data_IF_141503097693
#
_entry.id   IF_141503097693
#
_cell.length_a   1.000
_cell.length_b   1.000
_cell.length_c   1.000
_cell.angle_alpha   90.00
_cell.angle_beta   90.00
_cell.angle_gamma   90.00
#
_symmetry.space_group_name_H-M   'P 1'
#
loop_
_entity.id
_entity.type
_entity.pdbx_description
1 polymer ?
#
# COMPACT_ATOMS: atom_id res chain seq x y z
N UNK A 1 1.49 29.60 -16.68
CA UNK A 1 2.08 30.11 -15.84
C UNK A 1 1.96 29.30 -14.12
N UNK A 2 0.97 28.39 -13.73
CA UNK A 2 0.93 28.08 -12.54
C UNK A 2 1.81 26.49 -13.17
N UNK A 3 2.46 25.98 -13.53
CA UNK A 3 3.78 25.12 -13.71
C UNK A 3 5.41 25.45 -13.13
N UNK A 4 5.50 27.28 -13.70
CA UNK A 4 6.64 27.07 -12.47
C UNK A 4 6.97 27.33 -11.32
N UNK A 5 5.51 27.30 -10.57
CA UNK A 5 5.45 28.06 -8.99
C UNK A 5 4.94 26.47 -8.44
N UNK A 6 4.72 25.30 -9.23
CA UNK A 6 4.96 24.06 -8.53
C UNK A 6 6.54 23.33 -8.11
N UNK A 7 6.94 23.51 -9.25
CA UNK A 7 8.63 23.33 -9.41
C UNK A 7 9.49 24.59 -8.13
N UNK A 8 8.87 25.57 -8.03
CA UNK A 8 9.66 26.23 -6.97
C UNK A 8 9.76 25.67 -5.22
N UNK A 9 7.92 25.29 -5.24
CA UNK A 9 7.55 24.94 -3.81
C UNK A 9 8.56 23.45 -2.98
N UNK A 10 8.79 22.80 -4.29
CA UNK A 10 9.63 21.20 -4.26
C UNK A 10 11.06 21.76 -3.56
N UNK A 11 11.75 22.54 -4.29
CA UNK A 11 13.17 23.33 -3.99
C UNK A 11 13.40 23.81 -2.42
N UNK A 12 12.05 24.35 -2.21
CA UNK A 12 11.80 25.26 -1.00
C UNK A 12 11.68 24.28 0.61
N UNK A 13 11.32 22.99 0.75
CA UNK A 13 11.31 22.73 1.53
C UNK A 13 12.42 21.62 1.76
N UNK A 14 13.64 21.55 0.91
CA UNK A 14 15.12 21.05 0.86
C UNK A 14 15.98 21.89 1.72
N UNK A 15 16.01 23.15 1.40
CA UNK A 15 16.62 24.14 2.19
C UNK A 15 16.32 24.47 3.30
N UNK A 16 15.25 24.12 4.54
CA UNK A 16 15.50 23.65 6.13
C UNK A 16 16.01 22.81 6.28
N UNK A 17 16.38 21.20 5.78
CA UNK A 17 17.45 20.33 5.98
C UNK A 17 18.87 21.17 6.21
N UNK A 18 19.23 21.88 5.22
CA UNK A 18 20.43 22.37 5.11
C UNK A 18 21.09 23.33 6.31
N UNK A 19 19.86 24.12 7.17
CA UNK A 19 20.52 24.99 8.33
C UNK A 19 20.84 24.17 9.54
N UNK A 20 21.33 22.72 9.27
CA UNK A 20 21.90 21.66 10.38
C UNK A 20 23.18 21.48 9.98
N UNK A 21 23.10 21.91 8.88
CA UNK A 21 24.76 20.88 8.64
C UNK A 21 25.64 22.67 8.63
N UNK A 22 25.18 23.39 8.63
CA UNK A 22 26.10 24.93 8.56
C UNK A 22 26.66 25.33 10.44
N UNK A 23 26.10 24.26 11.10
CA UNK A 23 26.65 24.38 12.29
C UNK A 23 28.54 23.35 12.87
N UNK A 24 28.33 22.40 12.05
CA UNK A 24 29.74 21.73 12.45
C UNK A 24 30.44 21.74 11.33
N UNK A 25 30.80 22.63 10.79
CA UNK A 25 32.15 23.07 9.74
C UNK A 25 32.54 24.57 9.96
N UNK A 26 33.18 24.58 11.62
CA UNK A 26 33.84 26.03 12.08
C UNK A 26 35.19 25.30 12.64
N UNK A 27 36.03 24.41 12.34
CA UNK A 27 37.13 24.23 12.24
C UNK A 27 38.79 23.47 12.00
N UNK A 28 38.89 23.76 10.28
CA UNK A 28 39.85 23.87 10.53
C UNK A 28 40.65 24.11 9.11
N UNK A 29 41.56 25.26 9.32
CA UNK A 29 42.53 25.66 8.64
C UNK A 29 43.40 25.16 7.60
N UNK A 30 43.35 25.09 6.37
CA UNK A 30 44.34 24.79 5.25
C UNK A 30 43.59 24.12 4.02
N UNK A 31 44.65 24.49 3.09
CA UNK A 31 44.49 24.81 1.60
C UNK A 31 43.64 25.31 0.83
N UNK A 32 43.86 26.35 0.07
CA UNK A 32 43.74 27.38 -1.56
C UNK A 32 43.03 25.81 -2.51
N UNK A 33 42.11 24.89 -2.26
CA UNK A 33 41.64 24.45 -3.59
C UNK A 33 40.61 25.04 -3.28
N UNK A 34 40.12 25.89 -4.81
CA UNK A 34 38.88 26.83 -5.19
C UNK A 34 37.58 26.35 -4.60
N UNK A 35 37.27 27.07 -3.66
CA UNK A 35 36.22 26.81 -3.17
C UNK A 35 34.69 27.34 -4.31
N UNK A 36 35.24 28.38 -5.67
CA UNK A 36 34.10 28.12 -6.31
C UNK A 36 33.97 26.75 -7.27
N UNK A 37 35.09 26.29 -7.30
CA UNK A 37 34.87 24.64 -8.08
C UNK A 37 33.93 23.47 -7.02
N UNK A 38 34.08 23.60 -6.24
CA UNK A 38 33.48 22.90 -5.00
C UNK A 38 32.20 23.04 -5.04
N UNK A 39 31.61 24.65 -5.13
CA UNK A 39 30.34 24.66 -5.49
C UNK A 39 30.02 24.47 -6.47
N UNK A 40 30.38 24.85 -7.49
CA UNK A 40 30.07 24.40 -9.10
C UNK A 40 29.79 22.80 -8.89
N UNK A 41 30.72 21.87 -8.45
CA UNK A 41 30.57 20.80 -8.46
C UNK A 41 29.34 20.05 -7.52
N UNK A 42 29.24 20.95 -6.62
CA UNK A 42 28.07 20.54 -5.37
C UNK A 42 26.80 20.87 -6.56
N UNK A 43 26.51 21.83 -7.15
CA UNK A 43 25.73 22.46 -7.94
C UNK A 43 25.50 21.85 -9.09
N UNK A 44 26.47 20.99 -9.73
CA UNK A 44 25.84 20.34 -10.54
C UNK A 44 25.73 18.75 -10.52
N UNK A 45 26.20 18.39 -9.09
CA UNK A 45 25.44 17.00 -8.38
C UNK A 45 23.96 17.34 -7.82
N UNK A 46 23.73 17.78 -7.78
CA UNK A 46 22.30 18.44 -7.18
C UNK A 46 21.42 18.79 -8.62
N UNK A 47 22.07 19.05 -9.72
CA UNK A 47 20.85 19.21 -11.45
C UNK A 47 21.13 17.87 -11.51
N UNK A 48 21.93 17.05 -11.36
CA UNK A 48 22.15 15.64 -11.85
C UNK A 48 21.12 14.90 -11.19
N UNK A 49 21.01 15.05 -9.62
CA UNK A 49 20.27 14.42 -9.20
C UNK A 49 18.35 14.68 -8.98
N UNK A 50 18.26 15.65 -9.69
CA UNK A 50 17.36 15.98 -10.15
C UNK A 50 16.61 15.88 -11.27
N UNK A 51 17.57 15.01 -12.14
CA UNK A 51 16.53 14.47 -13.49
C UNK A 51 16.13 12.76 -13.57
N UNK A 52 17.01 12.38 -12.58
CA UNK A 52 16.32 10.72 -12.25
C UNK A 52 14.89 10.45 -11.24
N UNK A 53 13.77 11.52 -11.56
CA UNK A 53 12.71 11.52 -10.92
C UNK A 53 11.84 10.93 -11.96
N UNK A 54 11.54 9.50 -12.04
CA UNK A 54 10.43 9.05 -13.25
C UNK A 54 9.30 10.13 -12.89
N UNK A 55 8.88 10.58 -13.84
CA UNK A 55 7.70 11.44 -13.82
C UNK A 55 6.53 10.81 -13.18
N UNK A 56 6.02 11.39 -12.22
CA UNK A 56 4.18 11.20 -11.64
C UNK A 56 3.58 10.88 -12.70
N UNK A 57 2.85 9.85 -12.94
CA UNK A 57 2.08 10.01 -14.15
C UNK A 57 0.62 10.83 -13.64
N UNK A 58 -0.10 11.11 -14.55
CA UNK A 58 -0.67 12.41 -14.21
C UNK A 58 -2.60 11.89 -15.23
N UNK A 59 -3.18 11.59 -13.94
CA UNK A 59 -4.19 11.49 -14.95
C UNK A 59 -5.45 12.68 -14.54
N UNK A 60 -5.73 12.31 -16.17
CA UNK A 60 -7.13 13.49 -16.54
C UNK A 60 -8.22 13.16 -15.89
N UNK A 61 -9.03 14.25 -15.74
CA UNK A 61 -10.43 14.30 -15.15
C UNK A 61 -11.27 13.28 -15.51
N UNK A 62 -11.40 12.94 -16.52
CA UNK A 62 -12.16 12.28 -17.46
C UNK A 62 -11.76 10.31 -17.09
N UNK A 63 -10.75 10.18 -16.63
CA UNK A 63 -9.74 9.07 -16.27
C UNK A 63 -10.41 8.92 -14.85
N UNK A 64 -10.22 9.39 -13.97
CA UNK A 64 -10.49 9.45 -12.32
C UNK A 64 -11.61 9.54 -12.19
N UNK A 65 -12.78 10.22 -13.16
CA UNK A 65 -14.07 9.98 -13.17
C UNK A 65 -14.55 8.41 -13.41
N UNK A 66 -13.89 7.83 -14.62
CA UNK A 66 -14.05 6.36 -14.91
C UNK A 66 -13.45 5.58 -13.87
N UNK A 67 -12.30 5.82 -12.76
CA UNK A 67 -11.90 4.55 -11.98
C UNK A 67 -12.61 4.55 -11.02
N UNK A 68 -13.38 5.83 -10.28
CA UNK A 68 -14.45 6.07 -9.37
C UNK A 68 -16.00 5.24 -9.85
N UNK A 69 -16.20 5.39 -10.86
CA UNK A 69 -17.55 4.73 -11.22
C UNK A 69 -17.29 3.38 -11.38
N UNK A 70 -15.93 2.76 -11.86
CA UNK A 70 -15.37 1.23 -11.49
C UNK A 70 -15.48 0.81 -10.45
N UNK A 71 -14.93 2.05 -9.19
CA UNK A 71 -14.68 1.44 -7.92
C UNK A 71 -16.36 1.74 -6.95
N UNK A 72 -17.22 2.00 -7.87
CA UNK A 72 -18.69 2.53 -7.06
C UNK A 72 -18.99 1.05 -7.68
N UNK A 73 -18.93 0.43 -8.54
CA UNK A 73 -19.39 -0.84 -9.16
C UNK A 73 -18.96 -1.50 -8.22
N UNK A 74 -17.51 -1.85 -7.81
CA UNK A 74 -17.01 -2.95 -7.19
C UNK A 74 -17.58 -2.93 -5.67
N UNK A 75 -18.12 -1.90 -5.59
CA UNK A 75 -18.35 -2.10 -3.95
C UNK A 75 -20.28 -2.45 -3.66
N UNK A 76 -20.76 -2.23 -4.91
CA UNK A 76 -22.28 -2.09 -5.13
C UNK A 76 -22.51 -4.24 -5.26
N UNK A 77 -21.17 -3.99 -6.19
CA UNK A 77 -20.98 -5.93 -6.24
C UNK A 77 -20.46 -6.75 -4.91
N UNK A 78 -19.55 -5.97 -3.98
CA UNK A 78 -19.40 -6.84 -3.20
C UNK A 78 -20.25 -6.58 -1.67
N UNK A 79 -20.96 -5.72 -1.81
CA UNK A 79 -22.24 -5.57 -0.99
C UNK A 79 -22.99 -6.17 -1.21
N UNK A 80 -23.69 -6.83 -2.49
CA UNK A 80 -24.42 -7.61 -2.75
C UNK A 80 -24.26 -9.26 -2.60
N UNK A 81 -22.68 -9.46 -3.10
CA UNK A 81 -22.23 -10.89 -2.64
C UNK A 81 -22.25 -10.92 -1.29
N UNK A 82 -21.96 -9.47 -0.07
CA UNK A 82 -21.85 -10.02 0.88
C UNK A 82 -23.45 -10.29 2.23
N UNK A 83 -23.95 -9.73 1.11
CA UNK A 83 -25.90 -10.12 1.47
C UNK A 83 -26.79 -11.34 1.50
N UNK A 84 -25.86 -11.72 0.21
CA UNK A 84 -26.71 -12.48 -0.46
C UNK A 84 -25.98 -13.78 -0.87
N UNK A 85 -24.83 -13.76 -1.18
CA UNK A 85 -24.06 -15.09 -1.31
C UNK A 85 -24.04 -16.16 -0.50
N UNK A 86 -23.94 -17.50 -0.65
CA UNK A 86 -23.88 -18.66 0.35
C UNK A 86 -22.44 -18.66 0.70
N UNK A 87 -21.57 -18.38 -0.41
CA UNK A 87 -20.27 -18.22 0.34
C UNK A 87 -19.38 -16.85 1.27
N UNK A 88 -20.70 -16.08 1.18
CA UNK A 88 -20.49 -14.68 2.17
C UNK A 88 -19.58 -14.90 3.37
N UNK A 89 -18.94 -14.28 4.02
CA UNK A 89 -18.01 -14.28 5.45
C UNK A 89 -18.79 -14.00 6.55
N UNK A 90 -20.06 -13.54 6.43
CA UNK A 90 -21.34 -12.87 7.13
C UNK A 90 -22.18 -14.06 7.88
N UNK A 91 -22.33 -14.39 9.24
CA UNK A 91 -22.99 -15.30 9.78
C UNK A 91 -24.68 -14.84 9.17
N UNK A 92 -25.78 -15.69 9.25
CA UNK A 92 -26.78 -15.58 8.85
C UNK A 92 -27.75 -14.23 9.42
N UNK A 93 -27.44 -14.10 10.68
CA UNK A 93 -27.56 -13.23 12.32
C UNK A 93 -27.10 -11.66 11.05
N UNK A 94 -25.86 -11.70 10.85
CA UNK A 94 -25.45 -10.56 10.38
C UNK A 94 -25.63 -10.32 9.30
N UNK A 95 -26.35 -11.11 8.28
CA UNK A 95 -26.63 -11.04 6.69
C UNK A 95 -28.33 -9.99 7.09
N UNK A 96 -28.89 -10.52 7.95
CA UNK A 96 -30.06 -9.62 8.08
C UNK A 96 -30.21 -8.15 8.30
N UNK A 97 -29.15 -7.77 9.20
CA UNK A 97 -28.92 -6.45 9.39
C UNK A 97 -27.66 -5.74 8.66
N UNK A 98 -26.93 -6.37 7.52
CA UNK A 98 -26.06 -5.82 7.06
C UNK A 98 -27.04 -5.02 5.88
N UNK A 99 -25.84 -3.95 5.37
CA UNK A 99 -26.17 -3.00 4.70
C UNK A 99 -25.34 -2.98 3.22
N UNK A 100 -24.01 -2.12 3.97
CA UNK A 100 -23.15 -2.06 3.13
C UNK A 100 -21.72 -1.98 3.91
N UNK A 101 -20.59 -2.68 3.14
CA UNK A 101 -19.32 -2.15 3.76
C UNK A 101 -18.89 -0.72 3.89
N UNK A 102 -18.57 0.18 4.88
CA UNK A 102 -17.49 1.23 4.89
C UNK A 102 -15.92 1.58 3.98
N UNK A 103 -16.13 2.37 3.12
CA UNK A 103 -14.76 2.34 2.73
C UNK A 103 -14.68 3.89 2.52
N UNK A 104 -13.42 4.32 2.29
CA UNK A 104 -12.53 5.73 2.04
C UNK A 104 -13.05 6.17 0.81
N UNK A 105 -12.99 7.46 1.08
CA UNK A 105 -13.64 7.77 -0.74
C UNK A 105 -12.23 7.77 -1.87
N UNK A 106 -13.01 7.54 -3.00
CA UNK A 106 -11.89 6.98 -4.17
C UNK A 106 -10.58 8.16 -4.05
N UNK A 107 -9.60 7.81 -3.74
CA UNK A 107 -8.16 8.35 -4.13
C UNK A 107 -7.00 8.18 -4.82
N UNK A 108 -6.94 9.28 -6.41
CA UNK A 108 -6.20 8.68 -7.24
C UNK A 108 -4.63 8.70 -6.78
N UNK A 109 -5.02 9.34 -5.59
CA UNK A 109 -2.86 9.76 -4.98
C UNK A 109 -2.58 8.10 -4.24
N UNK A 110 -3.37 6.99 -3.58
CA UNK A 110 -3.50 5.48 -3.54
C UNK A 110 -3.46 4.87 -4.78
N UNK A 111 -3.26 4.85 -6.10
CA UNK A 111 -2.78 4.15 -7.07
C UNK A 111 -1.12 4.44 -7.67
N UNK A 112 -0.97 3.39 -7.39
CA UNK A 112 0.62 3.24 -7.95
C UNK A 112 0.82 2.11 -9.04
N UNK A 113 1.28 2.16 -10.17
CA UNK A 113 1.80 1.60 -11.16
C UNK A 113 3.38 1.12 -11.37
N UNK A 114 3.89 -0.11 -11.49
CA UNK A 114 4.90 0.36 -11.39
C UNK A 114 5.23 -1.82 -11.62
N UNK A 115 6.83 -2.18 -11.87
CA UNK A 115 7.33 -3.56 -11.88
C UNK A 115 7.19 -4.39 -10.15
N UNK A 116 7.21 -5.63 -9.80
CA UNK A 116 7.79 -6.54 -8.85
C UNK A 116 8.64 -6.08 -9.26
N UNK A 117 9.51 -6.24 -8.34
CA UNK A 117 11.01 -6.30 -8.52
C UNK A 117 10.94 -7.71 -7.57
N UNK A 118 11.28 -8.62 -8.19
CA UNK A 118 11.50 -10.06 -8.45
C UNK A 118 13.06 -10.45 -7.41
N UNK A 119 12.86 -11.11 -6.04
CA UNK A 119 14.05 -11.73 -6.02
C UNK A 119 14.57 -12.97 -6.45
N UNK A 120 16.17 -12.74 -6.39
CA UNK A 120 16.84 -13.39 -7.26
C UNK A 120 16.56 -14.87 -7.03
N UNK A 121 16.29 -15.02 -5.60
CA UNK A 121 16.42 -16.11 -4.81
C UNK A 121 14.70 -15.99 -3.99
N UNK A 122 13.83 -17.15 -4.41
CA UNK A 122 12.69 -17.21 -3.96
C UNK A 122 13.01 -17.82 -2.47
N UNK A 123 12.93 -17.56 -1.13
CA UNK A 123 13.11 -18.31 -0.88
C UNK A 123 11.41 -19.05 0.54
N UNK A 124 11.19 -20.16 0.17
CA UNK A 124 10.60 -20.64 0.95
C UNK A 124 9.98 -20.45 1.82
N UNK A 125 8.60 -20.22 2.51
CA UNK A 125 8.64 -19.56 4.28
C UNK A 125 6.96 -20.28 4.63
N UNK A 126 6.59 -19.72 5.71
CA UNK A 126 5.52 -20.39 5.69
C UNK A 126 4.34 -18.71 6.36
N UNK A 127 3.25 -18.49 5.72
CA UNK A 127 2.72 -17.59 6.66
C UNK A 127 1.60 -18.30 7.21
N UNK A 128 1.65 -17.49 8.62
CA UNK A 128 0.82 -17.97 9.81
C UNK A 128 -0.11 -17.51 9.68
N UNK A 129 -1.22 -18.30 10.41
CA UNK A 129 -2.76 -17.85 10.15
C UNK A 129 -2.99 -16.74 11.57
N UNK A 130 -4.60 -16.25 11.52
CA UNK A 130 -4.40 -15.48 12.90
C UNK A 130 -5.25 -16.90 13.88
N UNK A 131 -5.08 -18.03 13.32
CA UNK A 131 -5.92 -19.05 14.21
C UNK A 131 -4.67 -20.03 14.08
N UNK A 132 -4.54 -20.69 15.59
CA UNK A 132 -3.58 -21.53 15.93
C UNK A 132 -3.28 -22.68 14.99
N UNK A 133 -2.32 -22.65 14.67
CA UNK A 133 -1.67 -24.23 13.81
C UNK A 133 -2.37 -23.98 12.15
N UNK A 134 -3.01 -22.86 11.94
CA UNK A 134 -2.98 -22.89 10.36
C UNK A 134 -1.90 -21.70 9.55
N UNK A 135 -1.51 -22.83 8.18
CA UNK A 135 -0.11 -22.28 7.94
C UNK A 135 -0.33 -22.45 6.48
N UNK A 136 0.45 -21.34 6.10
CA UNK A 136 0.39 -21.34 4.39
C UNK A 136 1.73 -21.93 3.68
N UNK A 137 2.27 -22.62 2.68
CA UNK A 137 3.37 -22.64 2.45
C UNK A 137 3.47 -21.51 1.14
N UNK A 138 4.76 -21.06 1.15
CA UNK A 138 4.66 -20.01 0.50
C UNK A 138 5.73 -19.57 -0.56
N UNK A 139 6.17 -18.73 -0.64
CA UNK A 139 7.42 -18.38 -1.43
C UNK A 139 7.76 -16.52 -1.36
N UNK A 140 8.97 -16.31 -0.82
CA UNK A 140 9.33 -14.45 -0.62
C UNK A 140 9.47 -14.08 -2.26
N UNK A 141 8.26 -13.80 -2.78
CA UNK A 141 8.07 -13.38 -4.14
C UNK A 141 9.37 -12.80 -4.82
N UNK A 142 8.70 -11.23 -4.45
CA UNK A 142 9.47 -9.92 -4.88
C UNK A 142 9.23 -8.87 -3.87
N UNK A 143 9.39 -7.48 -4.47
CA UNK A 143 8.46 -6.20 -3.50
C UNK A 143 8.29 -5.56 -4.25
N UNK A 144 7.21 -4.99 -3.75
CA UNK A 144 6.69 -3.25 -4.71
C UNK A 144 7.03 -2.26 -3.66
N UNK A 145 7.63 -1.48 -4.79
CA UNK A 145 7.99 0.00 -4.52
C UNK A 145 7.22 0.80 -5.11
N UNK A 146 7.00 2.11 -4.04
CA UNK A 146 6.51 2.94 -4.58
C UNK A 146 6.59 4.42 -4.05
N UNK A 147 6.02 5.72 -4.13
CA UNK A 147 6.73 6.78 -3.92
C UNK A 147 5.21 7.75 -3.20
N UNK A 148 5.46 8.34 -2.08
CA UNK A 148 4.35 9.02 -1.84
C UNK A 148 4.49 9.91 -0.67
N UNK A 149 4.10 11.32 -0.83
CA UNK A 149 4.69 12.88 -0.27
C UNK A 149 6.32 12.56 -0.11
N UNK A 150 7.03 12.56 -1.33
CA UNK A 150 7.98 12.61 -1.35
C UNK A 150 9.11 11.61 -0.99
N UNK A 151 8.27 10.19 0.21
CA UNK A 151 8.97 9.45 0.28
C UNK A 151 9.34 8.14 -0.25
N UNK A 152 9.91 7.42 -0.63
CA UNK A 152 9.88 5.88 -1.22
C UNK A 152 9.33 4.78 0.24
N UNK A 153 8.52 3.97 -0.29
CA UNK A 153 7.87 2.80 0.57
C UNK A 153 7.90 1.77 -0.19
N UNK A 154 8.16 0.62 0.71
CA UNK A 154 8.08 -1.23 -0.01
C UNK A 154 7.45 -2.13 0.83
N UNK A 155 6.91 -2.92 -0.05
CA UNK A 155 5.56 -3.57 0.29
C UNK A 155 6.46 -5.04 -0.27
N UNK A 156 6.67 -5.61 0.80
CA UNK A 156 6.63 -7.38 0.51
C UNK A 156 5.62 -7.96 -0.41
N UNK A 157 6.12 -8.82 -1.31
CA UNK A 157 4.96 -9.74 -2.32
C UNK A 157 5.45 -11.06 -1.91
N UNK A 158 4.14 -12.24 -1.06
CA UNK A 158 4.30 -13.38 -0.94
C UNK A 158 3.82 -13.94 -1.92
N UNK A 159 4.50 -14.69 -2.43
CA UNK A 159 3.62 -16.03 -3.48
C UNK A 159 2.96 -17.07 -2.60
N UNK A 160 1.49 -17.36 -2.40
CA UNK A 160 0.80 -18.41 -1.67
C UNK A 160 1.01 -19.36 -2.63
N UNK A 161 1.18 -20.73 -1.90
CA UNK A 161 1.18 -22.04 -3.56
C UNK A 161 -0.01 -22.55 -2.77
N UNK A 162 -1.19 -23.24 -3.55
CA UNK A 162 -2.43 -23.69 -3.70
C UNK A 162 -2.11 -24.83 -2.27
N UNK A 163 -3.02 -25.20 -1.34
CA UNK A 163 -2.57 -26.04 -0.59
C UNK A 163 -3.96 -27.41 -0.82
N UNK A 164 -4.40 -27.00 -1.78
CA UNK A 164 -5.34 -28.22 -2.51
C UNK A 164 -5.41 -28.08 -3.88
N UNK A 165 -5.92 -29.41 -4.27
CA UNK A 165 -5.98 -29.66 -5.99
C UNK A 165 -6.99 -28.71 -6.47
N UNK A 166 -6.55 -27.75 -7.79
CA UNK A 166 -7.60 -27.28 -8.42
C UNK A 166 -7.56 -25.88 -7.84
N UNK A 167 -6.84 -25.11 -7.23
CA UNK A 167 -6.49 -24.14 -6.45
C UNK A 167 -4.90 -23.75 -7.69
N UNK A 168 -5.22 -22.29 -7.53
CA UNK A 168 -3.89 -21.89 -8.48
C UNK A 168 -3.41 -20.88 -7.09
N UNK A 169 -1.40 -21.02 -7.07
CA UNK A 169 -1.08 -19.98 -6.67
C UNK A 169 -1.45 -18.57 -6.88
N UNK A 170 -1.19 -17.39 -5.97
CA UNK A 170 -1.38 -16.13 -6.02
C UNK A 170 -0.65 -15.15 -5.24
N UNK A 171 -0.48 -14.13 -6.26
CA UNK A 171 0.30 -12.73 -5.18
C UNK A 171 -0.44 -12.67 -4.21
N UNK A 172 0.13 -12.55 -3.10
CA UNK A 172 -0.58 -11.70 -1.56
C UNK A 172 0.33 -10.34 -1.73
N UNK A 173 -0.16 -9.21 -1.50
CA UNK A 173 -0.07 -8.22 -1.10
C UNK A 173 -0.53 -7.74 -0.13
N UNK A 174 -0.46 -8.45 1.79
CA UNK A 174 -0.87 -7.72 2.98
C UNK A 174 -0.08 -6.58 3.82
N UNK A 175 -0.84 -6.05 4.05
CA UNK A 175 -0.06 -4.96 4.82
C UNK A 175 -0.69 -4.49 6.21
N UNK A 176 0.14 -3.54 6.67
CA UNK A 176 -0.62 -2.34 7.97
C UNK A 176 -0.34 -1.10 7.70
N UNK A 177 -1.10 -0.09 8.29
CA UNK A 177 -0.49 1.30 8.10
C UNK A 177 -1.01 1.85 9.58
N UNK A 178 -1.06 3.33 9.79
CA UNK A 178 -1.18 3.91 10.79
C UNK A 178 -2.74 4.32 11.05
N UNK A 179 -3.61 3.55 9.80
CA UNK A 179 -5.13 3.59 10.20
C UNK A 179 -5.32 2.14 10.82
N UNK A 180 -4.61 1.51 10.97
CA UNK A 180 -5.18 -0.12 11.38
C UNK A 180 -5.55 -0.29 12.82
N UNK A 181 -6.11 -1.02 13.44
CA UNK A 181 -6.91 -0.77 14.63
C UNK A 181 -7.10 0.89 14.89
N UNK A 182 -7.74 1.45 14.28
CA UNK A 182 -8.53 3.04 14.58
C UNK A 182 -9.36 3.35 13.61
N UNK A 183 -9.08 3.24 12.00
CA UNK A 183 -10.20 3.57 10.81
C UNK A 183 -10.15 2.01 10.44
N UNK A 184 -9.22 1.09 10.10
CA UNK A 184 -9.17 0.08 9.46
C UNK A 184 -9.02 -0.93 10.56
N UNK A 185 -9.09 -2.65 9.87
CA UNK A 185 -9.10 -3.29 10.61
C UNK A 185 -7.76 -3.75 10.78
N UNK A 186 -7.61 -4.16 12.63
CA UNK A 186 -5.86 -4.48 13.16
C UNK A 186 -5.17 -5.42 12.77
N UNK A 187 -5.64 -6.21 11.83
CA UNK A 187 -5.36 -7.47 11.58
C UNK A 187 -4.58 -7.34 9.70
N UNK A 188 -4.96 -5.72 9.47
CA UNK A 188 -3.79 -5.70 8.29
C UNK A 188 -5.10 -5.83 7.17
N UNK A 189 -4.80 -5.47 6.04
CA UNK A 189 -5.65 -5.09 4.84
C UNK A 189 -4.94 -5.91 3.95
N UNK A 190 -5.46 -6.21 2.76
CA UNK A 190 -5.09 -7.41 1.61
C UNK A 190 -5.78 -6.65 0.48
N UNK A 191 -4.40 -6.85 -0.74
CA UNK A 191 -4.11 -6.43 -2.23
C UNK A 191 -3.79 -7.99 -2.57
N UNK A 192 -4.83 -8.93 -3.73
CA UNK A 192 -4.47 -9.96 -4.15
C UNK A 192 -4.07 -9.37 -5.78
N UNK A 193 -2.90 -9.67 -6.21
CA UNK A 193 -2.24 -9.87 -7.33
C UNK A 193 -2.30 -11.05 -8.29
N UNK A 194 -3.05 -10.66 -9.55
CA UNK A 194 -2.22 -12.02 -10.40
C UNK A 194 -1.33 -12.13 -11.41
N UNK A 195 -0.37 -13.12 -11.31
CA UNK A 195 1.16 -12.89 -12.23
C UNK A 195 0.40 -12.72 -13.83
N UNK A 196 1.11 -11.66 -13.97
CA UNK A 196 1.08 -11.24 -15.51
C UNK A 196 2.52 -11.18 -16.47
N UNK A 197 2.60 -11.23 -17.29
CA UNK A 197 3.79 -11.48 -18.34
C UNK A 197 4.45 -10.37 -18.13
N UNK A 198 3.91 -9.25 -18.49
CA UNK A 198 4.80 -7.85 -18.48
C UNK A 198 5.25 -7.52 -17.64
N UNK A 199 5.60 -8.08 -15.95
CA UNK A 199 5.93 -7.67 -14.78
C UNK A 199 5.72 -6.14 -14.46
N UNK A 200 4.36 -5.86 -14.71
CA UNK A 200 3.77 -4.38 -14.50
C UNK A 200 2.86 -4.59 -13.98
N UNK A 201 2.47 -4.04 -12.60
CA UNK A 201 1.70 -4.25 -11.78
C UNK A 201 0.67 -2.66 -11.57
N UNK A 202 -0.68 -2.66 -11.07
CA UNK A 202 -1.71 -1.64 -10.42
C UNK A 202 -1.38 -2.13 -9.16
N UNK A 203 -1.18 -1.53 -8.26
CA UNK A 203 -1.28 -1.51 -6.81
C UNK A 203 -2.50 -0.64 -6.55
N UNK A 204 -3.63 -0.65 -6.45
CA UNK A 204 -4.53 0.50 -5.86
C UNK A 204 -4.81 0.08 -4.57
N UNK A 205 -4.47 1.11 -3.89
CA UNK A 205 -4.69 0.29 -2.24
C UNK A 205 -6.34 1.20 -1.99
N UNK A 206 -7.03 1.82 -3.06
CA UNK A 206 -8.63 2.38 -3.08
C UNK A 206 -9.18 0.83 -2.91
N UNK A 207 -8.89 -0.54 -3.53
CA UNK A 207 -8.89 -1.47 -3.24
C UNK A 207 -8.85 -2.55 -2.61
N UNK A 208 -8.03 -2.02 -1.57
CA UNK A 208 -7.51 -2.96 -0.78
C UNK A 208 -8.65 -3.14 0.13
N UNK A 209 -8.88 -4.60 0.70
CA UNK A 209 -9.80 -5.36 1.55
C UNK A 209 -9.33 -5.71 2.73
N UNK A 210 -10.28 -5.94 3.68
CA UNK A 210 -10.43 -6.80 4.89
C UNK A 210 -10.74 -8.34 4.54
N UNK A 211 -9.66 -8.85 4.57
CA UNK A 211 -10.05 -10.21 5.63
C UNK A 211 -10.50 -11.02 6.35
N UNK A 212 -11.58 -11.96 5.76
CA UNK A 212 -12.47 -12.66 5.81
C UNK A 212 -12.86 -12.65 7.81
N UNK A 213 -11.72 -12.99 8.21
CA UNK A 213 -11.68 -12.49 9.85
C UNK A 213 -12.49 -11.38 10.25
N UNK A 214 -12.05 -10.49 9.46
CA UNK A 214 -12.84 -9.14 9.87
C UNK A 214 -13.70 -9.10 10.10
N UNK A 215 -15.05 -10.19 9.45
CA UNK A 215 -16.24 -10.53 9.26
C UNK A 215 -16.78 -11.14 10.38
N UNK A 216 -16.02 -12.68 10.08
CA UNK A 216 -16.22 -13.72 11.23
C UNK A 216 -15.25 -13.90 11.87
N UNK A 217 -15.08 -14.60 13.15
CA UNK A 217 -13.94 -15.44 13.80
C UNK A 217 -13.84 -16.83 13.58
N UNK A 218 -15.38 -17.55 12.42
CA UNK A 218 -15.20 -18.86 11.89
C UNK A 218 -14.00 -18.80 10.77
N UNK A 219 -13.13 -17.62 10.43
CA UNK A 219 -12.08 -17.90 9.39
C UNK A 219 -10.62 -17.61 10.08
N UNK A 220 -9.74 -18.21 9.62
CA UNK A 220 -8.50 -17.78 9.69
C UNK A 220 -7.84 -17.41 8.57
N UNK A 221 -6.83 -16.00 8.86
CA UNK A 221 -6.42 -15.43 7.49
C UNK A 221 -4.97 -15.18 7.62
N UNK A 222 -4.57 -15.00 6.96
CA UNK A 222 -2.75 -15.14 6.38
C UNK A 222 -2.38 -13.69 7.29
N UNK A 223 -1.32 -14.01 8.09
CA UNK A 223 -0.93 -12.68 9.18
C UNK A 223 0.36 -11.91 7.77
N UNK A 224 -0.04 -10.55 7.72
CA UNK A 224 0.78 -9.86 6.78
C UNK A 224 2.19 -10.47 7.35
N UNK A 225 3.48 -9.86 6.84
CA UNK A 225 4.55 -9.86 6.90
C UNK A 225 4.50 -8.33 7.71
N UNK A 226 5.66 -8.01 8.60
CA UNK A 226 5.79 -7.29 9.49
C UNK A 226 6.69 -6.31 8.85
N UNK A 227 7.36 -6.78 7.82
CA UNK A 227 8.14 -5.86 6.80
C UNK A 227 7.01 -4.79 6.04
N UNK A 228 5.54 -5.35 5.88
CA UNK A 228 4.59 -4.16 5.25
C UNK A 228 3.92 -3.60 6.75
N UNK A 229 4.52 -2.95 7.34
CA UNK A 229 3.66 -2.20 7.86
C UNK A 229 4.43 -0.46 7.75
N UNK A 230 3.33 -0.19 6.98
CA UNK A 230 3.45 1.46 6.36
C UNK A 230 3.41 2.41 7.55
N UNK A 231 4.57 3.50 7.73
CA UNK A 231 4.53 4.43 8.71
C UNK A 231 3.90 6.00 7.61
N UNK A 232 2.82 5.39 7.56
CA UNK A 232 1.75 6.24 6.95
C UNK A 232 0.55 5.87 6.87
N UNK A 233 -0.63 6.79 6.94
CA UNK A 233 -1.66 6.64 7.46
C UNK A 233 -2.53 6.17 5.88
N UNK A 234 -2.61 4.82 5.54
CA UNK A 234 -3.36 4.65 3.97
C UNK A 234 -4.93 4.87 3.86
N UNK A 235 -5.32 5.93 4.46
CA UNK A 235 -6.53 6.75 3.63
C UNK A 235 -7.79 6.12 2.33
N UNK A 236 -7.53 5.04 1.72
CA UNK A 236 -7.85 4.60 0.65
C UNK A 236 -8.44 3.11 1.07
N UNK A 237 -9.31 2.53 0.36
CA UNK A 237 -9.65 1.13 0.65
C UNK A 237 -10.96 0.97 1.70
N UNK A 238 -11.35 -0.58 2.17
CA UNK A 238 -12.10 -0.59 3.18
C UNK A 238 -11.63 -0.07 4.54
N UNK A 239 -12.67 0.21 5.15
CA UNK A 239 -12.50 0.67 6.75
C UNK A 239 -13.30 -0.58 7.62
N UNK A 240 -12.89 -0.07 9.03
CA UNK A 240 -13.78 -1.02 10.29
C UNK A 240 -15.29 -1.30 9.58
N UNK A 241 -15.72 -2.69 9.49
CA UNK A 241 -16.44 -2.96 10.08
C UNK A 241 -17.28 -3.23 11.06
N UNK A 242 -18.40 -2.61 11.17
CA UNK A 242 -19.12 -2.70 12.19
C UNK A 242 -19.85 -3.88 13.06
N UNK A 243 -19.48 -4.39 13.59
CA UNK A 243 -20.29 -5.91 13.92
C UNK A 243 -22.21 -5.76 14.58
N UNK A 244 -22.93 -6.22 14.05
CA UNK A 244 -23.90 -5.62 14.58
C UNK A 244 -23.90 -6.23 15.93
N UNK A 245 -24.53 -5.12 17.68
CA UNK A 245 -24.30 -5.84 18.45
C UNK A 245 -25.41 -7.65 18.92
N UNK A 246 -24.96 -8.05 19.13
CA UNK A 246 -25.45 -9.91 19.46
C UNK A 246 -26.43 -9.27 20.67
N UNK A 247 -27.24 -9.96 20.69
CA UNK A 247 -28.26 -10.05 21.81
C UNK A 247 -27.36 -10.54 23.29
N UNK A 248 -26.27 -10.97 23.59
CA UNK A 248 -25.83 -12.07 23.84
C UNK A 248 -24.99 -11.00 25.21
N UNK A 249 -25.00 -9.91 25.54
CA UNK A 249 -24.15 -9.02 26.41
C UNK A 249 -25.37 -8.14 27.43
N UNK A 250 -26.72 -9.22 27.87
CA UNK A 250 -27.53 -8.87 28.53
C UNK A 250 -27.59 -9.96 29.72
#
# INVERSE_FOLDING_TARGET
MFSVFAQIKICKNRADEINLQRKFTSNRSGSSVNKISYLLLSIAVLIISCQNAAPERTYSQAQIDSLQKVFNQYKQKKDREFKEADWSPLTPEDKKTFRHLNYFPYDISWRFEGPIHLYRKMDSITVLGTRSGDVRPALRYGYFEFRKDGKTYRLEIIKILPQRPGRKAHLFLGFWDETSGKETYAGGRYIDLEENKENHYVVDFNFAYNPYCAYSHRYSCAIPPLENRLPVAVTAGEKNYSHPKSKEEQ
#
